data_IF_433637944308
#
_entry.id   IF_433637944308
#
_cell.length_a   1.000
_cell.length_b   1.000
_cell.length_c   1.000
_cell.angle_alpha   90.00
_cell.angle_beta   90.00
_cell.angle_gamma   90.00
#
_symmetry.space_group_name_H-M   'P 1'
#
loop_
_entity.id
_entity.type
_entity.pdbx_description
1 polymer ?
#
# COMPACT_ATOMS: atom_id res chain seq x y z
N UNK A 1 8.52 -20.09 0.84
CA UNK A 1 8.83 -19.46 2.30
C UNK A 1 8.74 -20.34 3.69
N UNK A 2 7.72 -21.07 3.97
CA UNK A 2 7.78 -22.04 4.79
C UNK A 2 8.71 -23.50 4.69
N UNK A 3 8.52 -23.79 3.36
CA UNK A 3 9.29 -24.72 2.86
C UNK A 3 10.77 -24.28 2.99
N UNK A 4 11.34 -23.37 2.62
CA UNK A 4 12.52 -22.79 2.86
C UNK A 4 12.94 -22.40 4.52
N UNK A 5 11.80 -21.75 5.06
CA UNK A 5 12.51 -21.99 6.35
C UNK A 5 12.61 -23.42 7.34
N UNK A 6 11.86 -24.29 6.97
CA UNK A 6 11.70 -25.86 7.58
C UNK A 6 13.48 -26.19 6.93
N UNK A 7 13.61 -26.30 5.13
CA UNK A 7 15.06 -26.45 4.82
C UNK A 7 16.43 -26.56 5.53
N UNK A 8 16.48 -24.48 5.94
CA UNK A 8 17.05 -23.99 6.49
C UNK A 8 17.22 -24.24 8.02
N UNK A 9 16.16 -24.44 8.90
CA UNK A 9 16.06 -25.01 10.40
C UNK A 9 16.68 -26.41 10.50
N UNK A 10 16.62 -27.21 9.62
CA UNK A 10 17.58 -28.95 9.43
C UNK A 10 18.89 -28.63 8.90
N UNK A 11 19.43 -27.67 7.90
CA UNK A 11 20.57 -27.83 7.85
C UNK A 11 21.50 -26.82 8.92
N UNK A 12 21.22 -25.92 9.37
CA UNK A 12 22.04 -25.24 10.33
C UNK A 12 21.18 -25.59 12.10
N UNK A 13 20.50 -26.46 12.17
CA UNK A 13 20.30 -27.49 13.47
C UNK A 13 19.75 -26.65 14.02
N UNK A 14 19.15 -25.42 13.96
CA UNK A 14 18.22 -24.52 14.58
C UNK A 14 17.06 -24.53 14.82
N UNK A 15 16.17 -24.08 15.78
CA UNK A 15 14.53 -23.76 15.81
C UNK A 15 14.34 -22.16 15.57
N UNK A 16 13.18 -22.60 14.39
CA UNK A 16 13.04 -21.56 14.01
C UNK A 16 11.18 -21.20 13.91
N UNK A 17 10.70 -20.70 15.28
CA UNK A 17 9.29 -20.32 15.57
C UNK A 17 9.13 -18.62 14.60
N UNK A 18 7.44 -18.93 13.75
CA UNK A 18 7.03 -17.75 13.12
C UNK A 18 5.72 -17.22 13.76
N UNK A 19 5.40 -16.09 13.23
CA UNK A 19 4.22 -15.89 14.20
C UNK A 19 3.34 -14.59 13.08
N UNK A 20 2.14 -15.01 12.17
CA UNK A 20 1.59 -13.84 11.38
C UNK A 20 1.21 -13.08 11.93
N UNK A 21 2.03 -11.54 12.19
CA UNK A 21 1.37 -10.40 12.67
C UNK A 21 0.00 -9.88 12.23
N UNK A 22 0.27 -9.64 10.80
CA UNK A 22 -0.58 -8.40 10.18
C UNK A 22 -0.59 -9.06 8.81
N UNK A 23 -2.33 -9.14 8.79
CA UNK A 23 -2.69 -9.53 7.32
C UNK A 23 -3.91 -8.42 6.69
N UNK A 24 -3.43 -7.66 5.90
CA UNK A 24 -4.43 -6.05 5.17
C UNK A 24 -5.52 -7.11 4.22
N UNK A 25 -6.61 -6.60 3.62
CA UNK A 25 -7.47 -7.15 2.87
C UNK A 25 -7.01 -6.23 2.21
N UNK A 26 -7.31 -6.10 0.52
CA UNK A 26 -7.21 -4.83 -0.07
C UNK A 26 -8.72 -4.27 0.39
N UNK A 27 -8.66 -2.69 -0.03
CA UNK A 27 -9.68 -1.75 0.27
C UNK A 27 -10.44 -1.24 -1.17
N UNK A 28 -10.98 -1.08 -1.16
CA UNK A 28 -12.41 -0.23 -2.57
C UNK A 28 -12.65 0.83 -1.81
N UNK A 29 -11.71 2.01 -2.59
CA UNK A 29 -12.18 3.23 -1.79
C UNK A 29 -13.57 3.75 -2.20
N UNK A 30 -14.26 4.55 -1.58
CA UNK A 30 -15.73 4.93 -1.92
C UNK A 30 -15.06 5.67 -3.28
N UNK A 31 -16.37 5.32 -4.10
CA UNK A 31 -16.24 5.80 -5.41
C UNK A 31 -17.12 7.46 -5.53
N UNK A 32 -17.45 7.71 -4.72
CA UNK A 32 -17.91 9.33 -4.44
C UNK A 32 -16.46 10.27 -4.06
N UNK A 33 -15.50 9.72 -3.54
CA UNK A 33 -14.24 10.59 -2.99
C UNK A 33 -13.23 10.39 -4.14
N UNK A 34 -13.37 9.13 -5.14
CA UNK A 34 -12.62 9.07 -6.07
C UNK A 34 -13.22 9.46 -7.36
N UNK A 35 -14.10 10.02 -7.39
CA UNK A 35 -14.35 10.51 -8.34
C UNK A 35 -14.34 11.74 -8.49
N UNK A 36 -14.69 12.86 -6.89
CA UNK A 36 -14.35 13.62 -6.75
C UNK A 36 -12.71 14.63 -6.91
N UNK A 37 -12.04 13.29 -6.27
CA UNK A 37 -10.77 13.98 -6.82
C UNK A 37 -10.32 13.79 -8.50
N UNK A 38 -11.20 12.91 -9.33
CA UNK A 38 -10.76 13.05 -10.46
C UNK A 38 -11.48 14.00 -10.92
N UNK A 39 -12.62 14.67 -11.18
CA UNK A 39 -13.13 15.81 -11.48
C UNK A 39 -12.46 17.21 -11.05
N UNK A 40 -11.98 16.90 -9.87
CA UNK A 40 -11.06 17.84 -9.44
C UNK A 40 -9.78 18.05 -10.35
N UNK A 41 -8.91 16.90 -10.86
CA UNK A 41 -7.91 17.03 -11.36
C UNK A 41 -8.42 17.55 -12.96
N UNK A 42 -9.34 16.72 -13.52
CA UNK A 42 -9.99 17.12 -14.94
C UNK A 42 -10.29 18.96 -14.70
N UNK A 43 -10.71 19.37 -13.76
CA UNK A 43 -11.01 21.02 -13.35
C UNK A 43 -10.07 21.72 -13.73
N UNK A 44 -8.37 21.33 -13.15
CA UNK A 44 -7.26 21.33 -13.09
C UNK A 44 -6.79 21.49 -14.73
N UNK A 45 -7.14 21.02 -15.01
CA UNK A 45 -6.54 20.18 -16.69
C UNK A 45 -5.23 19.35 -16.20
N UNK A 46 -4.98 18.91 -15.00
CA UNK A 46 -3.74 17.71 -14.77
C UNK A 46 -4.05 16.77 -15.23
N UNK A 47 -2.35 15.79 -15.85
CA UNK A 47 -2.41 14.04 -16.19
C UNK A 47 -2.89 13.96 -14.60
N UNK A 48 -3.34 12.28 -15.13
CA UNK A 48 -3.57 12.24 -13.70
C UNK A 48 -3.99 10.41 -14.53
N UNK A 49 -4.24 9.59 -13.67
CA UNK A 49 -4.95 8.07 -13.96
C UNK A 49 -5.31 7.70 -12.30
N UNK A 50 -6.00 6.60 -12.41
CA UNK A 50 -6.32 5.66 -11.28
C UNK A 50 -5.23 4.86 -11.39
N UNK A 51 -5.30 4.64 -10.01
CA UNK A 51 -3.86 3.28 -9.21
C UNK A 51 -4.50 2.84 -7.87
N UNK A 52 -4.34 1.59 -7.94
CA UNK A 52 -4.48 0.45 -6.89
C UNK A 52 -2.77 1.01 -5.72
N UNK A 53 -3.38 1.66 -4.64
CA UNK A 53 -2.04 1.48 -3.64
C UNK A 53 -1.17 -0.03 -2.90
N UNK A 54 0.09 -0.13 -3.32
CA UNK A 54 0.63 -1.23 -2.75
C UNK A 54 1.46 -1.09 -1.66
N UNK A 55 1.52 0.21 -0.92
CA UNK A 55 1.93 0.19 0.55
C UNK A 55 0.53 0.19 1.28
N UNK A 56 0.69 -0.11 2.45
CA UNK A 56 -0.09 0.30 3.88
C UNK A 56 -0.40 1.94 3.90
N UNK A 57 -1.63 2.29 4.43
CA UNK A 57 -1.99 3.89 4.52
C UNK A 57 -3.09 3.61 5.87
N UNK A 58 -3.02 4.83 6.22
CA UNK A 58 -4.42 4.83 7.61
C UNK A 58 -4.91 4.93 7.03
N UNK A 59 -5.36 5.72 5.96
CA UNK A 59 -6.72 5.58 4.83
C UNK A 59 -7.34 4.44 4.80
N UNK A 60 -6.59 3.12 4.02
CA UNK A 60 -7.38 1.78 4.88
C UNK A 60 -7.92 1.54 5.11
N UNK A 61 -7.84 2.11 7.20
CA UNK A 61 -8.23 1.72 8.37
C UNK A 61 -9.75 2.79 7.90
N UNK A 62 -9.23 4.19 7.55
CA UNK A 62 -10.35 5.08 7.96
C UNK A 62 -11.35 4.65 6.86
N UNK A 63 -11.15 3.65 6.24
CA UNK A 63 -12.11 3.22 4.85
C UNK A 63 -13.46 2.67 5.65
N UNK A 64 -13.04 2.01 6.54
CA UNK A 64 -13.70 0.92 7.51
C UNK A 64 -14.97 1.79 8.58
N UNK A 65 -14.87 3.05 8.72
CA UNK A 65 -15.12 3.99 9.59
C UNK A 65 -16.34 5.70 9.14
N UNK A 66 -15.53 5.87 7.55
CA UNK A 66 -16.27 6.97 6.70
C UNK A 66 -15.63 6.87 5.44
N UNK A 67 -16.41 7.60 4.35
CA UNK A 67 -15.75 7.59 2.95
C UNK A 67 -14.67 7.79 2.97
N UNK A 68 -13.80 7.63 2.18
CA UNK A 68 -12.20 7.74 2.03
C UNK A 68 -11.26 7.54 0.95
N UNK A 69 -10.61 8.15 0.52
CA UNK A 69 -9.53 7.96 -0.68
C UNK A 69 -8.34 8.61 -0.30
N UNK A 70 -7.42 8.55 -1.75
CA UNK A 70 -6.02 8.85 -1.77
C UNK A 70 -5.96 9.56 -3.29
N UNK A 71 -5.06 10.65 -2.59
CA UNK A 71 -4.36 11.32 -4.08
C UNK A 71 -3.04 10.79 -3.84
N UNK A 72 -2.12 10.59 -4.73
CA UNK A 72 -0.75 10.37 -5.40
C UNK A 72 -0.43 11.39 -6.11
N UNK A 73 0.91 11.98 -5.93
CA UNK A 73 1.98 12.48 -6.56
C UNK A 73 3.16 11.56 -6.65
N UNK A 74 3.58 11.83 -8.39
CA UNK A 74 4.80 10.81 -8.51
C UNK A 74 5.95 12.17 -7.46
N UNK A 75 7.07 10.44 -7.03
CA UNK A 75 8.20 10.61 -6.52
C UNK A 75 9.38 10.23 -7.22
N UNK A 76 10.42 10.90 -7.21
CA UNK A 76 11.50 10.61 -8.31
C UNK A 76 12.10 9.15 -8.38
N UNK A 77 11.94 8.60 -9.18
CA UNK A 77 12.29 7.39 -9.35
C UNK A 77 11.37 6.19 -8.90
N UNK A 78 10.58 6.69 -8.40
CA UNK A 78 9.42 5.57 -7.05
C UNK A 78 10.21 5.47 -6.33
N UNK A 79 11.12 5.92 -5.68
CA UNK A 79 11.93 5.22 -4.25
C UNK A 79 10.57 6.19 -3.28
N UNK A 80 10.84 5.39 -2.23
CA UNK A 80 10.41 5.63 -0.41
C UNK A 80 11.31 5.07 0.37
N UNK A 81 10.88 5.02 1.01
CA UNK A 81 12.08 4.68 2.74
C UNK A 81 13.27 4.90 2.40
N UNK A 82 14.25 5.90 1.89
CA UNK A 82 15.26 6.55 1.88
C UNK A 82 15.65 8.28 2.52
N UNK A 83 16.32 8.03 3.09
CA UNK A 83 17.03 9.18 3.77
C UNK A 83 17.30 9.98 2.50
N UNK A 84 17.50 10.18 1.62
CA UNK A 84 18.09 10.49 0.20
C UNK A 84 16.68 10.93 -0.13
N UNK A 85 15.92 11.85 -0.28
CA UNK A 85 14.81 12.58 -0.96
C UNK A 85 15.75 13.31 -2.15
N UNK A 86 16.60 12.54 -3.07
CA UNK A 86 16.93 13.28 -4.40
C UNK A 86 15.73 13.51 -4.81
#
# INVERSE_FOLDING_TARGET
MAEFVAKTSQEEGVEITSRSLVRFNPVIFADEIVNAVEAEAERQALSYRRLPSGAGHDAQFMASVCPAGMIFVPCVDGISHNVKRT
#
